data_IF_290563081030
#
_entry.id   IF_290563081030
#
_cell.length_a   1.000
_cell.length_b   1.000
_cell.length_c   1.000
_cell.angle_alpha   90.00
_cell.angle_beta   90.00
_cell.angle_gamma   90.00
#
_symmetry.space_group_name_H-M   'P 1'
#
loop_
_entity.id
_entity.type
_entity.pdbx_description
1 polymer ?
#
# COMPACT_ATOMS: atom_id res chain seq x y z
N UNK A 1 3.71 -5.47 -12.72
CA UNK A 1 4.76 -4.97 -12.46
C UNK A 1 5.31 -6.16 -11.18
N UNK A 2 6.12 -6.78 -11.09
CA UNK A 2 7.15 -7.40 -9.94
C UNK A 2 7.96 -5.84 -9.35
N UNK A 3 7.47 -5.41 -8.15
CA UNK A 3 8.44 -4.46 -7.67
C UNK A 3 9.49 -5.32 -7.29
N UNK A 4 10.34 -4.80 -7.70
CA UNK A 4 11.88 -5.67 -7.03
C UNK A 4 11.67 -5.43 -5.49
N UNK A 5 11.91 -6.58 -5.15
CA UNK A 5 11.38 -6.93 -3.56
C UNK A 5 12.57 -6.36 -3.44
N UNK A 6 12.13 -5.30 -2.40
CA UNK A 6 13.42 -4.44 -1.43
C UNK A 6 13.91 -5.38 -0.22
N UNK A 7 14.44 -5.97 -0.25
CA UNK A 7 14.64 -6.51 0.98
C UNK A 7 15.33 -6.24 2.04
N UNK A 8 14.94 -5.92 3.10
CA UNK A 8 14.94 -4.02 3.42
C UNK A 8 15.96 -3.90 4.41
N UNK A 9 16.74 -4.53 5.05
CA UNK A 9 17.21 -4.24 6.29
C UNK A 9 16.31 -4.17 7.03
N UNK A 10 16.38 -4.79 8.78
CA UNK A 10 15.49 -4.72 9.99
C UNK A 10 15.01 -3.03 10.31
N UNK A 11 13.51 -3.62 10.31
CA UNK A 11 13.09 -2.00 10.60
C UNK A 11 13.80 -1.56 12.20
N UNK A 12 13.78 -0.44 12.84
CA UNK A 12 14.12 0.41 13.67
C UNK A 12 13.11 0.46 14.53
N UNK A 13 12.61 1.02 15.72
CA UNK A 13 11.93 1.31 16.45
C UNK A 13 12.51 2.27 17.47
N UNK A 14 11.87 3.45 17.27
CA UNK A 14 12.05 4.92 17.76
C UNK A 14 11.07 4.68 18.85
N UNK A 15 11.82 4.60 19.85
CA UNK A 15 11.21 4.99 21.37
C UNK A 15 11.61 5.99 22.24
N UNK A 16 12.75 6.70 22.12
CA UNK A 16 13.46 7.27 22.10
C UNK A 16 14.11 8.61 21.58
N UNK A 17 14.06 9.71 22.06
CA UNK A 17 14.28 11.20 21.49
C UNK A 17 15.79 11.30 21.67
N UNK A 18 17.02 10.67 21.07
CA UNK A 18 18.47 11.53 21.25
C UNK A 18 19.02 10.89 20.35
N UNK A 19 19.61 11.90 19.32
CA UNK A 19 20.48 11.23 18.15
C UNK A 19 21.94 11.23 18.51
N UNK A 20 22.60 11.58 19.86
CA UNK A 20 24.05 11.31 19.92
C UNK A 20 24.67 9.58 20.54
N UNK A 21 24.89 9.49 19.66
CA UNK A 21 25.36 7.77 19.79
C UNK A 21 24.97 6.21 20.01
N UNK A 22 23.63 5.90 19.21
CA UNK A 22 23.02 4.80 18.73
C UNK A 22 24.08 3.89 18.17
N UNK A 23 23.74 2.76 18.38
CA UNK A 23 24.02 1.34 17.79
C UNK A 23 22.56 1.47 17.13
N UNK A 24 22.31 1.21 16.06
CA UNK A 24 20.57 1.49 15.06
C UNK A 24 20.18 -0.16 16.12
N UNK A 25 19.26 -0.10 16.79
CA UNK A 25 18.39 -1.70 17.34
C UNK A 25 17.49 -1.83 16.59
N UNK A 26 18.08 -3.55 15.67
CA UNK A 26 17.43 -3.81 14.59
C UNK A 26 16.39 -4.97 15.17
N UNK A 27 15.22 -5.27 14.59
CA UNK A 27 13.68 -5.84 14.93
C UNK A 27 14.71 -7.07 15.53
N UNK A 28 16.07 -7.98 14.99
CA UNK A 28 16.64 -9.09 15.35
C UNK A 28 17.32 -9.14 17.33
N UNK A 29 17.33 -7.93 17.43
CA UNK A 29 17.43 -7.17 18.78
C UNK A 29 16.44 -7.30 19.68
N UNK A 30 15.22 -7.05 19.17
CA UNK A 30 13.81 -7.34 20.10
C UNK A 30 13.36 -9.11 20.07
N UNK A 31 14.03 -9.57 19.11
CA UNK A 31 13.79 -11.08 19.28
C UNK A 31 14.70 -11.84 20.42
N UNK A 32 14.22 -12.02 21.62
CA UNK A 32 15.32 -12.40 22.77
C UNK A 32 15.60 -13.93 22.81
N UNK A 33 15.02 -15.05 22.34
CA UNK A 33 15.23 -15.96 21.91
C UNK A 33 16.21 -16.23 21.42
N UNK A 34 16.94 -16.84 21.16
CA UNK A 34 18.47 -17.08 20.31
C UNK A 34 18.17 -18.35 18.53
N UNK A 35 17.35 -19.06 19.23
CA UNK A 35 16.98 -19.91 18.12
C UNK A 35 15.65 -19.53 17.63
N UNK A 36 14.77 -18.64 17.85
CA UNK A 36 13.82 -17.87 17.01
C UNK A 36 14.63 -16.87 16.23
N UNK A 37 15.91 -15.75 16.89
CA UNK A 37 16.17 -14.89 16.10
C UNK A 37 16.90 -15.36 14.86
N UNK A 38 17.66 -16.90 15.00
CA UNK A 38 18.35 -17.19 13.93
C UNK A 38 16.61 -17.60 12.89
N UNK A 39 16.29 -18.38 13.08
CA UNK A 39 14.96 -18.31 12.29
C UNK A 39 14.44 -17.48 11.76
N UNK A 40 14.16 -16.25 12.09
CA UNK A 40 13.67 -14.82 11.36
C UNK A 40 15.06 -14.65 10.58
N UNK A 41 15.78 -14.53 11.04
CA UNK A 41 17.54 -14.61 10.34
C UNK A 41 17.38 -15.17 8.81
N UNK A 42 17.62 -16.45 8.77
CA UNK A 42 17.30 -17.46 7.90
C UNK A 42 16.30 -17.26 6.96
N UNK A 43 15.09 -16.98 7.16
CA UNK A 43 13.84 -16.46 6.20
C UNK A 43 14.09 -14.94 5.97
N UNK A 44 14.71 -14.07 6.79
CA UNK A 44 15.27 -12.72 6.11
C UNK A 44 15.87 -12.92 4.59
N UNK A 45 17.15 -13.96 5.05
CA UNK A 45 18.32 -13.77 4.07
C UNK A 45 17.69 -14.71 2.80
N UNK A 46 16.94 -15.16 3.09
CA UNK A 46 16.63 -16.37 1.79
C UNK A 46 16.13 -15.97 0.22
N UNK A 47 16.66 -16.16 -0.77
CA UNK A 47 16.19 -15.45 -2.28
C UNK A 47 15.31 -16.51 -2.66
N UNK A 48 15.78 -17.79 -2.64
CA UNK A 48 14.65 -18.73 -3.08
C UNK A 48 12.97 -18.34 -2.59
N UNK A 49 11.99 -18.23 -3.28
CA UNK A 49 10.80 -17.69 -2.98
C UNK A 49 10.02 -18.71 -2.75
N UNK A 50 10.24 -20.18 -2.95
CA UNK A 50 9.97 -21.67 -2.76
C UNK A 50 10.31 -21.79 -1.35
N UNK A 51 11.55 -21.64 -0.86
CA UNK A 51 12.51 -22.00 0.39
C UNK A 51 11.84 -20.77 1.40
N UNK A 52 11.97 -19.37 1.04
CA UNK A 52 11.03 -18.45 2.07
C UNK A 52 10.19 -18.47 2.44
N UNK A 53 9.16 -19.20 1.72
CA UNK A 53 7.89 -19.21 1.96
C UNK A 53 7.68 -20.39 2.85
N UNK A 54 8.45 -21.75 2.82
CA UNK A 54 9.02 -22.80 3.76
C UNK A 54 9.20 -22.20 5.10
N UNK A 55 10.34 -21.74 4.93
CA UNK A 55 11.04 -20.76 6.25
C UNK A 55 9.82 -20.14 6.70
N UNK A 56 8.90 -19.67 6.39
CA UNK A 56 7.86 -18.41 6.86
C UNK A 56 6.62 -19.49 7.25
N UNK A 57 6.02 -20.11 6.67
CA UNK A 57 5.22 -21.29 7.26
C UNK A 57 5.73 -22.15 8.80
N UNK A 58 7.17 -21.95 8.58
CA UNK A 58 7.94 -22.93 9.57
C UNK A 58 7.78 -22.07 10.85
N UNK A 59 8.43 -21.19 10.47
CA UNK A 59 8.62 -19.84 11.54
C UNK A 59 6.79 -20.05 12.66
N UNK A 60 5.91 -19.76 11.57
CA UNK A 60 4.65 -19.25 12.15
C UNK A 60 4.38 -20.55 13.09
N UNK A 61 4.49 -22.08 12.77
CA UNK A 61 4.13 -23.46 13.47
C UNK A 61 5.14 -23.21 14.41
N UNK A 62 6.54 -22.80 14.60
CA UNK A 62 7.22 -23.07 15.83
C UNK A 62 7.41 -21.83 16.40
N UNK A 63 6.94 -20.85 16.47
CA UNK A 63 6.87 -19.58 17.15
C UNK A 63 5.50 -18.98 17.04
N UNK A 64 4.11 -19.15 17.41
CA UNK A 64 3.10 -19.11 17.27
C UNK A 64 2.71 -17.77 17.91
N UNK A 65 3.45 -17.63 19.10
CA UNK A 65 3.61 -16.39 20.05
C UNK A 65 4.75 -15.32 19.27
N UNK A 66 5.20 -15.33 18.88
CA UNK A 66 6.26 -14.46 18.16
C UNK A 66 6.09 -13.06 18.34
N UNK A 67 6.77 -12.34 19.10
CA UNK A 67 6.53 -10.68 18.88
C UNK A 67 6.88 -9.97 17.09
N UNK A 68 7.38 -10.98 16.30
CA UNK A 68 7.34 -10.36 14.87
C UNK A 68 6.69 -11.26 14.25
N UNK A 69 4.96 -11.38 14.51
CA UNK A 69 4.37 -12.20 13.59
C UNK A 69 3.55 -11.44 12.28
N UNK A 70 3.98 -10.31 12.33
CA UNK A 70 2.81 -9.28 11.47
C UNK A 70 4.22 -9.45 10.31
N UNK A 71 5.33 -9.18 10.34
CA UNK A 71 6.60 -9.17 9.52
C UNK A 71 6.56 -10.74 8.98
N UNK A 72 6.55 -11.78 9.37
CA UNK A 72 6.81 -12.94 8.68
C UNK A 72 5.43 -13.24 7.99
N UNK A 73 4.39 -12.82 8.52
CA UNK A 73 3.10 -12.46 7.46
C UNK A 73 3.27 -11.78 6.61
N UNK A 74 3.90 -10.56 6.68
CA UNK A 74 4.03 -10.00 5.26
C UNK A 74 5.42 -10.82 4.32
N UNK A 75 6.10 -10.93 4.52
CA UNK A 75 7.22 -11.57 4.04
C UNK A 75 6.24 -13.23 3.48
N UNK A 76 5.15 -13.38 4.07
CA UNK A 76 4.75 -15.02 3.53
C UNK A 76 4.10 -13.80 2.48
N UNK A 77 3.41 -13.13 2.94
CA UNK A 77 1.90 -12.80 1.78
C UNK A 77 2.88 -12.06 0.50
N UNK A 78 3.97 -11.26 0.50
CA UNK A 78 4.40 -11.10 -0.69
C UNK A 78 5.46 -12.01 -1.01
N UNK A 79 5.89 -13.02 -0.99
CA UNK A 79 6.40 -14.60 -1.36
C UNK A 79 5.76 -14.96 -1.96
N UNK A 80 4.05 -15.49 -2.07
CA UNK A 80 2.59 -15.60 -2.00
C UNK A 80 2.80 -15.23 -3.55
N UNK A 81 2.85 -13.35 -3.57
CA UNK A 81 2.78 -12.46 -4.76
C UNK A 81 3.59 -12.70 -5.31
N UNK A 82 4.95 -13.18 -5.39
CA UNK A 82 6.05 -13.38 -6.27
C UNK A 82 6.18 -14.87 -6.91
N UNK A 83 5.57 -15.78 -6.17
CA UNK A 83 4.61 -17.13 -6.50
C UNK A 83 3.76 -17.23 -7.50
N UNK A 84 2.97 -16.11 -7.70
CA UNK A 84 1.60 -15.79 -8.19
C UNK A 84 0.76 -16.63 -7.51
N UNK A 85 0.91 -17.10 -6.16
CA UNK A 85 -0.46 -17.89 -5.18
C UNK A 85 -1.05 -16.28 -4.73
N UNK A 86 -2.19 -15.89 -5.28
CA UNK A 86 -2.74 -14.53 -5.02
C UNK A 86 -3.79 -14.87 -3.96
N UNK A 87 -4.54 -15.90 -3.75
CA UNK A 87 -5.25 -16.38 -2.54
C UNK A 87 -4.61 -16.64 -1.38
N UNK A 88 -3.38 -17.43 -1.36
CA UNK A 88 -2.59 -17.49 0.09
C UNK A 88 -1.94 -16.09 0.59
N UNK A 89 -1.81 -15.16 -0.97
CA UNK A 89 -1.04 -13.86 -0.55
C UNK A 89 -2.00 -12.90 0.24
N UNK A 90 -3.44 -13.15 -0.24
CA UNK A 90 -4.07 -11.81 0.62
C UNK A 90 -4.55 -12.17 1.99
N UNK A 91 -4.21 -14.26 1.98
CA UNK A 91 -4.94 -14.64 3.39
C UNK A 91 -3.66 -14.28 4.35
N UNK A 92 -2.32 -14.25 4.00
CA UNK A 92 -1.39 -13.91 4.47
C UNK A 92 -0.95 -11.97 5.07
N UNK A 93 -1.45 -11.45 3.96
CA UNK A 93 -1.45 -10.28 4.02
C UNK A 93 -2.80 -9.43 5.47
N UNK A 94 -3.87 -10.22 5.20
CA UNK A 94 -4.95 -10.34 6.34
C UNK A 94 -4.65 -10.21 7.32
N UNK A 95 -3.46 -11.43 7.52
CA UNK A 95 -3.14 -12.11 9.04
C UNK A 95 -2.11 -11.05 9.46
N UNK A 96 -1.20 -10.30 8.57
CA UNK A 96 -0.20 -9.00 9.06
C UNK A 96 -0.93 -8.21 9.17
N UNK A 97 -1.63 -7.77 8.84
CA UNK A 97 -2.60 -6.36 8.58
C UNK A 97 -3.44 -5.85 9.76
N UNK A 98 -3.52 -7.52 10.78
CA UNK A 98 -4.80 -7.37 11.36
C UNK A 98 -3.46 -7.00 12.98
N UNK A 99 -2.20 -7.36 12.64
CA UNK A 99 -1.20 -7.10 13.53
C UNK A 99 -0.58 -5.82 13.32
N UNK A 100 -0.27 -5.18 12.25
CA UNK A 100 -0.01 -4.16 11.70
C UNK A 100 -0.45 -3.43 10.79
N UNK A 101 -1.50 -2.61 11.05
CA UNK A 101 -2.81 -2.51 9.82
C UNK A 101 -2.14 -1.15 8.99
N UNK A 102 -0.83 -0.57 9.68
CA UNK A 102 -0.69 0.73 9.18
C UNK A 102 0.71 0.72 8.12
N UNK A 103 0.56 -0.61 7.16
CA UNK A 103 1.77 -1.02 6.81
C UNK A 103 1.66 -0.30 5.35
N UNK A 104 1.94 0.60 4.24
CA UNK A 104 1.70 0.97 3.48
C UNK A 104 2.54 -0.05 2.35
N UNK A 105 3.38 -0.32 2.66
CA UNK A 105 4.07 -0.95 1.89
C UNK A 105 3.33 -2.32 1.32
N UNK A 106 2.76 -2.92 2.30
CA UNK A 106 1.66 -4.23 2.01
C UNK A 106 0.60 -3.75 1.32
N UNK A 107 -0.05 -2.59 1.93
CA UNK A 107 -1.48 -2.34 1.43
C UNK A 107 -1.15 -2.17 -0.12
N UNK A 108 0.14 -1.05 -0.77
CA UNK A 108 0.23 -1.33 -2.01
C UNK A 108 0.02 -2.62 -2.68
N UNK A 109 0.92 -3.54 -2.58
CA UNK A 109 1.01 -4.81 -3.16
C UNK A 109 -0.71 -5.25 -3.00
N UNK A 110 -1.24 -5.54 -1.87
CA UNK A 110 -2.42 -5.59 -1.59
C UNK A 110 -3.56 -5.43 -2.50
N UNK A 111 -3.60 -4.08 -2.81
CA UNK A 111 -4.03 -3.52 -3.60
C UNK A 111 -4.20 -3.68 -5.33
N UNK A 112 -2.89 -3.36 -5.75
CA UNK A 112 -2.73 -4.44 -7.27
C UNK A 112 -3.06 -5.93 -7.18
N UNK A 113 -2.78 -6.64 -5.90
CA UNK A 113 -3.41 -8.23 -6.00
C UNK A 113 -5.10 -8.10 -6.36
N UNK A 114 -5.47 -7.47 -5.21
CA UNK A 114 -7.38 -7.47 -4.79
C UNK A 114 -8.06 -6.72 -6.48
N UNK A 115 -7.16 -5.68 -7.07
CA UNK A 115 -7.64 -4.94 -8.25
C UNK A 115 -7.83 -6.27 -9.44
N UNK A 116 -6.54 -7.02 -9.50
CA UNK A 116 -5.98 -8.58 -10.49
C UNK A 116 -7.51 -9.68 -10.43
N UNK A 117 -7.43 -9.41 -9.11
CA UNK A 117 -8.33 -10.65 -8.62
C UNK A 117 -10.02 -10.40 -8.87
N UNK A 118 -10.22 -8.67 -9.30
CA UNK A 118 -11.61 -8.64 -9.08
C UNK A 118 -11.96 -8.20 -8.15
N UNK A 119 -11.57 -7.95 -6.81
CA UNK A 119 -12.12 -7.15 -5.89
C UNK A 119 -12.06 -5.73 -5.47
N UNK A 120 -12.74 -5.15 -6.50
CA UNK A 120 -12.64 -4.19 -6.77
C UNK A 120 -12.79 -2.64 -5.57
N UNK A 121 -13.73 -2.66 -4.74
CA UNK A 121 -13.95 -2.34 -3.32
C UNK A 121 -13.18 -2.48 -2.36
N UNK A 122 -12.40 -3.67 -2.03
CA UNK A 122 -11.46 -4.11 -1.66
C UNK A 122 -10.23 -3.44 -2.24
N UNK A 123 -9.44 -3.53 -3.16
CA UNK A 123 -8.55 -2.67 -4.18
C UNK A 123 -8.75 -0.99 -3.80
N UNK A 124 -9.94 -0.65 -3.69
CA UNK A 124 -10.23 0.38 -4.00
C UNK A 124 -9.77 0.95 -2.07
N UNK A 125 -10.34 0.51 -0.97
CA UNK A 125 -10.38 0.65 0.34
C UNK A 125 -8.30 0.64 0.26
N UNK A 126 -7.84 -0.37 0.30
CA UNK A 126 -6.41 -0.41 0.60
C UNK A 126 -5.67 0.11 -0.67
N UNK A 127 -5.65 0.56 -1.38
CA UNK A 127 -5.17 1.81 -2.18
C UNK A 127 -5.06 3.21 -1.63
N UNK A 128 -6.87 3.33 -1.34
CA UNK A 128 -6.51 4.98 -0.49
C UNK A 128 -6.14 4.64 0.75
N UNK A 129 -6.39 4.03 1.70
CA UNK A 129 -5.58 3.72 2.80
C UNK A 129 -3.58 3.87 2.67
N UNK A 130 -3.24 3.18 1.72
CA UNK A 130 -1.80 3.31 1.30
C UNK A 130 -1.67 4.47 1.03
N UNK A 131 -2.17 5.49 0.17
CA UNK A 131 -1.80 6.79 -0.04
C UNK A 131 -1.70 7.75 1.03
N UNK A 132 -2.94 7.30 1.92
CA UNK A 132 -2.92 7.96 3.19
C UNK A 132 -1.80 8.16 4.50
N UNK A 133 -1.39 6.38 4.52
CA UNK A 133 -0.31 6.41 5.26
C UNK A 133 0.88 6.74 4.17
N UNK A 134 0.99 6.56 3.08
CA UNK A 134 2.18 7.26 2.61
C UNK A 134 2.58 8.97 2.91
N UNK A 135 1.10 9.25 2.73
CA UNK A 135 1.38 10.64 2.82
C UNK A 135 1.81 11.31 4.36
N UNK A 136 1.23 10.47 5.16
CA UNK A 136 1.58 10.49 6.76
C UNK A 136 2.95 10.56 7.09
N UNK A 137 3.65 9.09 6.53
CA UNK A 137 4.65 8.53 7.41
C UNK A 137 6.05 8.68 7.07
N UNK A 138 6.85 8.89 7.53
CA UNK A 138 8.51 9.10 7.24
C UNK A 138 8.59 7.52 6.89
N UNK A 139 9.87 7.86 5.94
CA UNK A 139 10.76 6.61 5.24
C UNK A 139 10.52 5.34 6.77
N UNK A 140 10.40 4.07 5.95
CA UNK A 140 11.09 3.00 6.96
C UNK A 140 12.43 3.58 7.00
N UNK A 141 13.35 2.69 8.34
CA UNK A 141 14.59 3.21 8.46
C UNK A 141 15.43 1.99 7.68
N UNK A 142 14.73 0.81 6.86
CA UNK A 142 15.36 0.21 6.22
C UNK A 142 15.91 0.39 5.20
N UNK A 143 14.90 1.82 4.45
CA UNK A 143 15.34 2.64 3.37
C UNK A 143 16.10 3.32 2.96
N UNK A 144 16.94 3.62 2.42
CA UNK A 144 18.08 5.03 1.92
C UNK A 144 17.11 6.00 2.07
N UNK A 145 17.60 7.20 2.66
CA UNK A 145 17.09 8.63 2.75
C UNK A 145 17.02 9.15 1.04
N UNK A 146 17.94 8.22 0.44
CA UNK A 146 18.14 9.61 -0.98
C UNK A 146 17.24 8.50 -1.88
N UNK A 147 17.32 7.22 -1.20
CA UNK A 147 16.10 6.62 -2.30
C UNK A 147 14.52 6.68 -2.10
N UNK A 148 14.27 7.10 -0.72
CA UNK A 148 12.71 7.74 -0.15
C UNK A 148 11.77 7.93 -1.28
N UNK A 149 11.66 9.20 -1.79
CA UNK A 149 11.02 10.21 -2.87
C UNK A 149 10.96 9.30 -4.01
N UNK A 150 11.49 8.62 -4.33
CA UNK A 150 11.51 7.63 -5.70
C UNK A 150 10.66 6.80 -5.42
N UNK A 151 10.65 6.31 -4.25
CA UNK A 151 9.93 5.37 -3.97
C UNK A 151 8.49 5.06 -3.85
N UNK A 152 8.46 6.80 -3.01
CA UNK A 152 7.27 6.98 -2.37
C UNK A 152 6.39 7.10 -3.58
N UNK A 153 7.23 7.79 -4.31
CA UNK A 153 6.35 8.27 -6.03
C UNK A 153 5.84 6.99 -6.64
N UNK A 154 6.64 6.07 -6.63
CA UNK A 154 6.87 4.76 -7.73
C UNK A 154 5.42 3.97 -6.79
N UNK A 155 5.36 3.94 -5.10
CA UNK A 155 4.05 3.01 -4.73
C UNK A 155 2.86 3.87 -4.85
N UNK A 156 2.63 5.43 -5.09
CA UNK A 156 1.55 6.45 -5.09
C UNK A 156 1.04 6.00 -6.92
N UNK A 157 2.01 5.81 -7.52
CA UNK A 157 1.88 5.50 -8.83
C UNK A 157 1.31 3.93 -8.86
N UNK A 158 1.30 3.35 -8.04
CA UNK A 158 1.31 2.29 -7.44
C UNK A 158 -0.44 1.96 -7.38
N UNK A 159 -0.77 2.45 -6.25
CA UNK A 159 -2.04 2.57 -5.56
C UNK A 159 -3.03 3.36 -6.52
N UNK A 160 -2.64 4.47 -7.09
CA UNK A 160 -3.59 5.51 -8.45
C UNK A 160 -3.65 4.10 -9.59
N UNK A 161 -2.52 3.20 -9.93
CA UNK A 161 -2.78 2.28 -11.30
C UNK A 161 -3.89 0.52 -10.72
N UNK A 162 -4.03 0.59 -9.51
CA UNK A 162 -4.80 -0.32 -8.44
C UNK A 162 -6.47 0.52 -8.88
N UNK A 163 -6.39 1.45 -8.36
CA UNK A 163 -7.54 2.23 -8.51
C UNK A 163 -7.42 2.14 -9.90
N UNK A 164 -7.26 2.82 -10.60
CA UNK A 164 -7.70 3.00 -12.13
C UNK A 164 -8.10 1.49 -12.32
N UNK A 165 -7.48 0.50 -12.41
CA UNK A 165 -7.90 -0.93 -12.87
C UNK A 165 -8.77 -0.98 -12.37
N UNK A 166 -9.04 -1.30 -10.33
CA UNK A 166 -10.51 -1.31 -9.96
C UNK A 166 -11.85 -0.67 -10.68
N UNK A 167 -11.41 0.76 -11.23
CA UNK A 167 -12.89 1.44 -11.28
C UNK A 167 -12.96 0.51 -13.18
N UNK A 168 -12.14 0.31 -13.76
CA UNK A 168 -12.15 -0.08 -15.11
C UNK A 168 -12.88 -1.60 -14.91
N UNK A 169 -12.18 -2.12 -14.14
CA UNK A 169 -12.91 -3.58 -13.90
C UNK A 169 -14.39 -3.51 -13.62
N UNK A 170 -14.75 -2.94 -12.94
CA UNK A 170 -15.79 -2.47 -12.50
C UNK A 170 -17.08 -2.29 -13.50
N UNK A 171 -16.56 -1.19 -14.15
CA UNK A 171 -17.16 -0.30 -15.11
C UNK A 171 -17.43 -1.46 -16.28
N UNK A 172 -16.49 -2.59 -16.73
CA UNK A 172 -16.88 -3.43 -17.66
C UNK A 172 -17.33 -4.82 -17.41
N UNK A 173 -17.53 -4.74 -16.07
CA UNK A 173 -18.63 -5.97 -15.43
C UNK A 173 -20.03 -5.45 -15.92
N UNK A 174 -20.40 -4.04 -15.68
CA UNK A 174 -22.21 -3.74 -16.25
C UNK A 174 -21.97 -4.01 -17.56
N UNK A 175 -23.38 -4.66 -17.64
CA UNK A 175 -23.85 -4.59 -19.58
C UNK A 175 -23.83 -3.30 -19.91
N UNK A 176 -23.33 -3.15 -21.00
CA UNK A 176 -22.89 -1.95 -21.96
C UNK A 176 -23.96 -0.64 -22.07
N UNK A 177 -25.08 -1.27 -21.68
CA UNK A 177 -26.25 -0.12 -21.58
C UNK A 177 -26.11 0.30 -20.38
N UNK A 178 -25.75 0.00 -19.34
CA UNK A 178 -25.42 0.51 -17.58
C UNK A 178 -24.24 1.04 -18.03
N UNK A 179 -23.35 0.94 -18.74
CA UNK A 179 -21.67 1.18 -17.89
C UNK A 179 -21.85 1.96 -17.31
N UNK A 180 -20.95 2.21 -16.23
CA UNK A 180 -20.73 3.10 -15.53
C UNK A 180 -19.59 4.19 -15.91
N UNK A 181 -19.88 5.22 -16.91
CA UNK A 181 -19.48 6.09 -17.44
C UNK A 181 -18.30 6.83 -16.37
N UNK A 182 -18.97 7.05 -15.51
CA UNK A 182 -18.13 7.77 -13.91
C UNK A 182 -16.91 7.01 -13.64
N UNK A 183 -17.10 5.46 -13.70
CA UNK A 183 -16.40 4.44 -13.44
C UNK A 183 -15.05 4.31 -14.47
N UNK A 184 -15.50 4.95 -15.37
CA UNK A 184 -14.12 4.39 -16.63
C UNK A 184 -13.63 6.15 -16.53
N UNK A 185 -14.56 7.19 -16.38
CA UNK A 185 -13.80 8.39 -15.93
C UNK A 185 -12.90 8.40 -14.88
N UNK A 186 -13.16 8.20 -13.81
CA UNK A 186 -12.31 8.10 -12.59
C UNK A 186 -11.02 7.11 -13.10
N UNK A 187 -11.49 5.80 -13.79
CA UNK A 187 -10.18 5.38 -13.89
C UNK A 187 -9.37 5.80 -14.89
N UNK A 188 -9.59 6.52 -16.05
CA UNK A 188 -8.86 7.73 -16.61
C UNK A 188 -7.67 8.46 -15.77
N UNK A 189 -8.82 8.80 -14.90
CA UNK A 189 -8.30 10.23 -14.10
C UNK A 189 -7.02 9.52 -13.44
N UNK A 190 -7.12 8.22 -12.47
CA UNK A 190 -6.03 7.71 -11.78
C UNK A 190 -5.02 6.91 -12.68
N UNK A 191 -5.25 6.59 -13.60
CA UNK A 191 -4.31 6.06 -14.56
C UNK A 191 -3.66 7.05 -15.56
N UNK A 192 -4.11 8.47 -15.80
CA UNK A 192 -3.35 9.84 -15.39
C UNK A 192 -2.15 10.00 -14.83
N UNK A 193 -2.62 10.25 -13.40
CA UNK A 193 -1.76 10.40 -12.46
C UNK A 193 -0.75 9.34 -11.79
N UNK A 194 -1.38 7.76 -12.27
CA UNK A 194 -0.09 6.96 -12.33
C UNK A 194 1.11 6.74 -13.18
N UNK A 195 0.94 7.46 -14.72
CA UNK A 195 1.71 7.69 -15.66
C UNK A 195 2.39 9.10 -15.15
N UNK A 196 1.88 9.62 -14.78
CA UNK A 196 2.32 10.89 -14.20
C UNK A 196 3.72 10.64 -13.42
N UNK A 197 3.22 9.83 -12.24
CA UNK A 197 4.40 9.65 -11.00
C UNK A 197 5.42 8.33 -11.45
N UNK A 198 4.67 7.38 -12.35
CA UNK A 198 5.64 6.46 -13.09
C UNK A 198 5.22 6.48 -15.05
N UNK A 199 6.16 7.29 -15.45
CA UNK A 199 5.84 6.95 -16.96
C UNK A 199 6.17 6.00 -17.50
N UNK A 200 7.48 5.62 -17.19
CA UNK A 200 7.76 4.00 -17.89
C UNK A 200 7.25 2.70 -17.34
N UNK A 201 5.95 2.76 -16.91
CA UNK A 201 5.51 1.79 -16.47
C UNK A 201 4.15 1.63 -18.11
N UNK A 202 4.80 0.48 -18.79
CA UNK A 202 3.87 -0.03 -19.77
C UNK A 202 1.99 -0.50 -19.62
N UNK A 203 2.00 -0.77 -18.77
CA UNK A 203 1.07 -1.52 -18.07
C UNK A 203 -0.29 -0.12 -17.84
N UNK A 204 0.35 1.35 -17.58
CA UNK A 204 -0.63 2.00 -17.93
C UNK A 204 -1.29 2.75 -18.82
N UNK A 205 -0.17 3.13 -19.75
CA UNK A 205 -1.14 3.60 -20.89
C UNK A 205 -1.96 2.40 -21.67
N UNK A 206 -1.51 1.22 -21.92
CA UNK A 206 -2.00 -0.05 -21.71
C UNK A 206 -3.26 0.01 -21.42
N UNK A 207 -3.51 -0.39 -20.20
CA UNK A 207 -4.84 -0.02 -19.48
C UNK A 207 -5.95 1.05 -19.56
N UNK A 208 -5.24 2.35 -19.74
CA UNK A 208 -5.50 3.87 -20.17
C UNK A 208 -6.41 3.48 -21.73
N UNK A 209 -5.76 2.60 -22.66
CA UNK A 209 -6.13 2.74 -23.80
C UNK A 209 -6.96 1.30 -24.15
N UNK A 210 -7.32 1.02 -22.97
CA UNK A 210 -8.60 -0.17 -22.70
C UNK A 210 -10.09 0.63 -22.60
N UNK A 211 -9.78 1.74 -21.53
CA UNK A 211 -10.60 2.41 -21.27
C UNK A 211 -11.26 3.39 -22.11
N UNK A 212 -10.66 4.07 -22.95
CA UNK A 212 -10.81 4.95 -23.64
C UNK A 212 -11.15 4.52 -24.61
N UNK A 213 -11.28 3.09 -25.02
CA UNK A 213 -11.90 2.32 -26.08
C UNK A 213 -13.71 2.08 -25.46
N UNK A 214 -13.65 1.55 -24.13
CA UNK A 214 -14.88 1.25 -23.59
C UNK A 214 -15.66 2.43 -23.81
N UNK A 215 -14.72 3.89 -23.42
CA UNK A 215 -15.92 5.40 -23.98
C UNK A 215 -15.60 5.64 -24.96
N UNK A 216 -15.61 4.59 -25.84
CA UNK A 216 -15.47 5.04 -27.65
C UNK A 216 -15.17 5.99 -28.10
N UNK A 217 -13.48 6.36 -27.39
CA UNK A 217 -12.42 7.39 -27.46
C UNK A 217 -11.39 6.70 -28.02
N UNK A 218 -11.51 6.37 -29.37
CA UNK A 218 -10.96 5.44 -30.31
C UNK A 218 -9.41 6.17 -30.74
N UNK A 219 -9.27 7.08 -30.91
CA UNK A 219 -8.15 8.06 -31.16
C UNK A 219 -7.55 7.72 -29.98
N UNK A 220 -7.58 8.93 -28.74
CA UNK A 220 -7.28 8.29 -27.21
C UNK A 220 -6.33 7.09 -27.04
N UNK A 221 -7.51 6.10 -27.21
CA UNK A 221 -7.11 4.70 -26.89
C UNK A 221 -5.96 4.70 -28.13
N UNK A 222 -5.68 4.97 -29.24
CA UNK A 222 -4.52 4.32 -30.09
C UNK A 222 -3.39 5.11 -29.98
N UNK A 223 -3.41 6.36 -29.38
CA UNK A 223 -2.30 7.06 -28.71
C UNK A 223 -1.79 6.76 -27.53
N UNK A 224 -2.80 6.15 -26.64
CA UNK A 224 -2.34 5.04 -25.73
C UNK A 224 -1.61 4.06 -25.49
N UNK A 225 -1.67 3.26 -26.30
CA UNK A 225 -1.61 2.09 -27.17
C UNK A 225 -0.47 1.99 -27.88
N UNK A 226 0.10 2.98 -28.63
CA UNK A 226 0.87 3.30 -29.17
C UNK A 226 2.45 3.75 -28.06
N UNK A 227 1.88 4.22 -26.72
CA UNK A 227 2.73 4.42 -25.76
C UNK A 227 2.73 3.15 -24.89
N UNK A 228 2.22 2.55 -25.10
CA UNK A 228 2.27 1.27 -24.59
C UNK A 228 3.07 0.65 -25.23
N UNK A 229 3.20 0.41 -26.06
CA UNK A 229 3.89 -0.38 -27.38
C UNK A 229 5.48 0.56 -27.48
N UNK A 230 5.65 1.75 -27.45
CA UNK A 230 6.99 2.08 -27.35
C UNK A 230 8.19 1.70 -26.07
N UNK A 231 7.47 1.49 -24.99
CA UNK A 231 7.48 0.86 -23.84
C UNK A 231 8.04 -0.11 -24.00
N UNK A 232 7.69 -1.27 -25.00
CA UNK A 232 8.07 -2.48 -25.03
C UNK A 232 7.62 -3.60 -23.98
N UNK A 233 8.29 -4.58 -24.56
CA UNK A 233 7.60 -5.98 -23.35
C UNK A 233 6.69 -6.86 -23.74
N UNK A 234 5.79 -7.37 -22.81
CA UNK A 234 4.80 -8.18 -23.30
C UNK A 234 4.26 -7.18 -23.34
N UNK A 235 3.63 -6.50 -22.16
CA UNK A 235 2.46 -5.72 -22.81
C UNK A 235 2.40 -4.81 -24.01
N UNK A 236 3.87 -4.24 -24.43
CA UNK A 236 4.12 -3.88 -25.56
C UNK A 236 3.90 -4.72 -27.10
N UNK A 237 3.86 -5.78 -26.63
CA UNK A 237 3.43 -6.86 -28.08
C UNK A 237 2.00 -7.12 -27.94
N UNK A 238 1.28 -7.15 -26.73
CA UNK A 238 -0.36 -6.92 -26.15
C UNK A 238 -1.07 -5.82 -26.95
N UNK A 239 -0.33 -4.15 -26.75
CA UNK A 239 -0.59 -3.16 -27.69
C UNK A 239 -0.47 -3.18 -29.26
N UNK A 240 0.50 -3.43 -29.55
CA UNK A 240 1.00 -3.95 -30.82
C UNK A 240 -0.45 -4.72 -31.80
N UNK A 241 -1.13 -6.09 -30.54
CA UNK A 241 -2.27 -6.31 -31.35
C UNK A 241 -3.65 -5.44 -31.13
N UNK A 242 -3.57 -4.48 -30.40
CA UNK A 242 -4.72 -3.70 -30.22
C UNK A 242 -4.71 -2.46 -31.45
N UNK A 243 -3.26 -2.40 -31.90
CA UNK A 243 -3.58 -1.18 -32.41
C UNK A 243 -3.66 -1.61 -34.04
N UNK A 244 -2.62 -3.02 -34.45
CA UNK A 244 -3.37 -3.73 -35.61
C UNK A 244 -5.10 -3.73 -35.66
N UNK A 245 -5.65 -3.99 -34.97
CA UNK A 245 -7.20 -4.20 -34.78
C UNK A 245 -7.76 -2.93 -34.80
N UNK A 246 -7.24 -1.57 -34.49
CA UNK A 246 -7.63 -0.58 -34.53
C UNK A 246 -6.85 0.14 -35.99
N UNK A 247 -6.26 -0.02 -36.88
CA UNK A 247 -5.68 0.23 -37.83
C UNK A 247 -6.75 -0.49 -39.42
N UNK A 248 -6.97 -2.16 -39.00
CA UNK A 248 -7.89 -2.26 -39.56
C UNK A 248 -9.50 -1.99 -39.83
N UNK A 249 -9.80 -1.24 -38.56
CA UNK A 249 -11.13 -0.58 -38.92
C UNK A 249 -11.05 0.74 -39.32
N UNK A 250 -10.13 1.55 -38.77
CA UNK A 250 -9.92 3.05 -38.90
C UNK A 250 -8.74 3.60 -40.05
N UNK A 251 -8.01 2.81 -40.27
CA UNK A 251 -7.56 3.26 -41.48
C UNK A 251 -7.97 3.88 -42.91
N UNK A 252 -7.23 5.04 -43.12
CA UNK A 252 -7.27 5.57 -44.13
C UNK A 252 -6.95 4.63 -45.82
N UNK A 253 -7.51 4.54 -46.77
CA UNK A 253 -7.38 3.93 -48.00
C UNK A 253 -6.14 4.26 -48.12
N UNK A 254 -5.05 3.59 -48.19
CA UNK A 254 -3.74 3.87 -48.82
C UNK A 254 -2.62 4.06 -47.78
N UNK A 255 -2.96 4.45 -46.56
CA UNK A 255 -1.95 4.37 -45.62
C UNK A 255 -1.73 3.43 -44.95
N UNK A 256 -0.23 3.10 -44.86
CA UNK A 256 0.69 2.12 -43.97
C UNK A 256 0.65 1.74 -42.84
N UNK A 257 0.55 1.19 -41.82
CA UNK A 257 0.79 0.63 -40.84
C UNK A 257 1.76 1.77 -39.93
N UNK A 258 2.73 1.77 -40.32
CA UNK A 258 3.87 2.99 -39.79
C UNK A 258 3.21 3.71 -39.58
N UNK A 259 2.48 4.39 -40.64
CA UNK A 259 2.23 6.13 -41.11
C UNK A 259 0.86 6.04 -40.48
N UNK A 260 0.37 5.15 -40.16
CA UNK A 260 -1.02 5.05 -39.16
C UNK A 260 -0.24 5.31 -37.19
N UNK A 261 1.13 4.72 -37.44
CA UNK A 261 1.51 4.65 -35.38
C UNK A 261 1.89 6.28 -35.53
N UNK A 262 2.88 6.75 -36.35
CA UNK A 262 3.54 7.92 -36.67
C UNK A 262 2.51 8.82 -36.04
N UNK A 263 1.58 9.05 -36.62
CA UNK A 263 0.53 9.92 -36.50
C UNK A 263 -0.07 9.77 -35.31
N UNK A 264 -0.50 8.61 -34.45
CA UNK A 264 -0.67 8.64 -33.54
C UNK A 264 0.04 9.45 -31.96
N UNK A 265 1.45 9.26 -32.38
CA UNK A 265 3.06 9.22 -31.55
C UNK A 265 2.49 10.99 -31.56
N UNK A 266 2.62 11.44 -33.11
CA UNK A 266 2.76 12.94 -33.19
C UNK A 266 1.79 13.55 -32.09
N UNK A 267 0.59 12.98 -32.06
CA UNK A 267 -0.54 14.03 -31.32
C UNK A 267 -1.02 13.73 -29.99
N UNK A 268 0.38 12.38 -29.42
CA UNK A 268 0.58 12.54 -27.98
C UNK A 268 1.66 13.32 -27.79
N UNK A 269 2.83 13.58 -28.37
CA UNK A 269 3.61 15.08 -28.27
C UNK A 269 2.71 16.17 -28.40
N UNK A 270 1.65 16.35 -28.89
CA UNK A 270 1.11 17.79 -28.96
C UNK A 270 -0.30 18.17 -27.35
N UNK A 271 -0.11 16.49 -26.83
CA UNK A 271 -1.37 16.63 -26.03
C UNK A 271 -0.98 17.12 -24.09
N UNK A 272 -1.16 18.61 -24.05
CA UNK A 272 -0.41 19.25 -23.10
C UNK A 272 -0.88 18.11 -21.43
N UNK A 273 0.38 18.19 -21.09
CA UNK A 273 0.76 17.32 -19.88
C UNK A 273 -0.87 17.61 -18.66
N UNK A 274 -2.13 17.31 -18.59
CA UNK A 274 -3.22 17.49 -17.96
C UNK A 274 -2.51 17.75 -16.48
N UNK A 275 -3.33 19.21 -16.28
CA UNK A 275 -2.94 19.51 -14.91
C UNK A 275 -3.60 18.99 -14.38
N UNK A 276 -2.90 18.65 -12.68
CA UNK A 276 -3.28 18.10 -11.58
C UNK A 276 -4.44 18.33 -11.70
N UNK A 277 -5.64 17.47 -11.36
CA UNK A 277 -7.23 17.98 -10.62
C UNK A 277 -6.62 18.05 -9.32
N UNK A 278 -6.57 19.58 -8.53
CA UNK A 278 -6.51 19.73 -7.49
C UNK A 278 -8.17 19.49 -7.26
N UNK A 279 -8.69 18.75 -6.25
CA UNK A 279 -9.76 18.30 -5.34
C UNK A 279 -9.91 19.40 -5.14
N UNK A 280 -10.80 20.45 -5.53
CA UNK A 280 -11.74 20.85 -4.21
C UNK A 280 -11.94 21.33 -3.63
N UNK A 281 -10.83 21.02 -2.40
CA UNK A 281 -11.61 20.10 -1.16
C UNK A 281 -12.89 21.19 -0.81
N UNK A 282 -13.48 20.26 -0.73
CA UNK A 282 -15.05 20.49 -0.23
C UNK A 282 -15.13 20.92 1.56
N UNK A 283 -15.57 22.37 2.09
CA UNK A 283 -15.67 22.28 2.69
C UNK A 283 -16.13 21.57 3.64
N UNK A 284 -15.16 20.49 4.39
CA UNK A 284 -15.48 19.88 5.52
C UNK A 284 -16.45 21.11 7.05
N UNK A 285 -16.94 20.32 6.97
CA UNK A 285 -17.84 20.48 8.58
C UNK A 285 -16.80 20.41 9.60
N UNK A 286 -16.52 21.80 10.61
CA UNK A 286 -15.41 20.98 11.55
C UNK A 286 -15.80 20.11 12.39
N UNK A 287 -14.19 19.33 12.63
CA UNK A 287 -14.82 18.09 13.42
C UNK A 287 -15.25 18.53 14.49
N UNK A 288 -15.60 17.44 15.53
CA UNK A 288 -16.42 17.72 16.69
C UNK A 288 -15.44 17.72 17.40
N UNK A 289 -13.63 17.04 17.34
CA UNK A 289 -12.96 17.15 18.03
C UNK A 289 -11.62 17.77 17.52
N UNK A 290 -10.97 18.36 18.10
CA UNK A 290 -10.03 19.30 17.32
C UNK A 290 -8.42 18.63 18.03
N UNK A 291 -8.67 17.90 16.76
CA UNK A 291 -7.26 17.05 16.39
C UNK A 291 -5.81 17.91 16.75
N UNK A 292 -4.83 17.13 16.39
CA UNK A 292 -3.38 17.91 16.82
C UNK A 292 -3.22 19.33 15.80
N UNK A 293 -3.62 18.76 14.48
CA UNK A 293 -3.42 19.67 13.65
C UNK A 293 -3.62 20.99 14.12
N UNK A 294 -4.83 21.49 14.63
CA UNK A 294 -5.50 22.58 15.16
C UNK A 294 -4.56 23.44 16.20
N UNK A 295 -3.53 22.35 16.86
CA UNK A 295 -2.50 22.79 17.64
C UNK A 295 -1.51 23.71 16.87
N UNK A 296 -1.45 23.07 15.57
CA UNK A 296 0.00 23.70 14.91
C UNK A 296 0.44 25.17 15.16
N UNK A 297 -0.50 25.81 14.74
CA UNK A 297 -1.18 27.23 14.52
C UNK A 297 -0.08 28.17 15.73
N UNK A 298 -0.20 27.05 17.04
CA UNK A 298 0.29 27.98 18.18
C UNK A 298 1.25 27.63 18.76
N UNK A 299 1.66 26.18 18.59
CA UNK A 299 2.57 25.20 19.01
C UNK A 299 3.58 24.77 17.90
N UNK A 300 4.03 25.51 16.94
CA UNK A 300 4.38 24.55 15.89
C UNK A 300 6.25 23.53 16.35
N UNK A 301 6.64 23.98 17.14
CA UNK A 301 7.80 23.18 17.01
C UNK A 301 7.21 21.99 18.04
N UNK A 302 6.21 21.72 19.08
CA UNK A 302 6.20 20.71 19.56
C UNK A 302 4.84 19.99 18.87
N UNK A 303 3.88 20.32 17.93
CA UNK A 303 3.37 20.02 16.73
C UNK A 303 4.56 19.05 16.18
N UNK A 304 5.67 19.61 15.59
CA UNK A 304 6.37 18.85 14.67
C UNK A 304 7.61 17.74 15.58
N UNK A 305 7.85 17.42 16.84
CA UNK A 305 8.31 17.02 17.54
C UNK A 305 6.99 15.74 17.74
N UNK A 306 6.00 16.34 18.36
CA UNK A 306 5.12 15.26 18.08
C UNK A 306 4.72 14.45 17.25
N UNK A 307 5.03 15.09 15.94
CA UNK A 307 4.68 14.42 14.78
C UNK A 307 5.62 13.21 14.02
N UNK A 308 6.14 13.34 14.84
CA UNK A 308 7.87 12.72 14.34
C UNK A 308 7.71 11.55 15.15
N UNK A 309 6.77 11.20 16.58
CA UNK A 309 6.88 10.22 17.30
C UNK A 309 5.60 8.91 16.74
N UNK A 310 6.17 8.15 16.86
CA UNK A 310 5.39 6.63 16.60
C UNK A 310 4.17 6.85 17.02
N UNK A 311 3.55 7.50 18.14
CA UNK A 311 2.42 7.63 19.17
C UNK A 311 1.57 8.84 17.80
N UNK A 312 2.45 9.70 17.24
CA UNK A 312 1.34 10.62 16.36
C UNK A 312 1.20 9.95 14.99
N UNK A 313 1.74 9.34 14.91
CA UNK A 313 1.63 7.99 13.66
C UNK A 313 0.82 6.83 13.54
N UNK A 314 0.53 6.77 14.77
CA UNK A 314 -0.63 5.72 15.50
C UNK A 314 -2.03 5.93 15.03
N UNK A 315 -3.01 5.72 15.15
CA UNK A 315 -4.21 5.99 15.27
C UNK A 315 -5.15 5.97 13.37
N UNK A 316 -5.39 5.21 13.08
CA UNK A 316 -6.66 4.69 12.46
C UNK A 316 -7.59 5.76 13.31
N UNK A 317 -8.86 6.35 12.31
CA UNK A 317 -9.99 7.15 12.92
C UNK A 317 -10.46 6.30 14.15
N UNK A 318 -10.69 6.24 14.96
CA UNK A 318 -11.43 5.75 16.05
C UNK A 318 -12.74 5.11 15.26
N UNK A 319 -12.94 3.46 15.18
CA UNK A 319 -13.92 2.63 15.45
C UNK A 319 -13.53 1.42 16.27
N UNK A 320 -15.03 0.90 16.35
CA UNK A 320 -15.37 0.20 17.10
C UNK A 320 -14.81 -1.15 16.53
N UNK A 321 -13.99 -1.10 15.41
CA UNK A 321 -14.04 -2.54 15.02
C UNK A 321 -12.13 -2.93 15.43
N UNK A 322 -11.74 -1.61 15.50
CA UNK A 322 -10.34 -1.22 16.05
C UNK A 322 -9.52 -1.20 16.90
N UNK A 323 -11.18 -1.72 17.79
CA UNK A 323 -10.69 -1.72 19.21
C UNK A 323 -10.16 -2.74 20.36
N UNK A 324 -9.02 -3.46 20.30
CA UNK A 324 -8.40 -4.23 21.23
C UNK A 324 -9.41 -4.39 22.67
N UNK A 325 -10.35 -4.48 22.68
CA UNK A 325 -11.32 -4.98 24.24
C UNK A 325 -12.58 -5.79 23.98
N UNK A 326 -13.15 -5.87 25.06
CA UNK A 326 -14.28 -7.00 25.15
C UNK A 326 -15.09 -5.79 25.92
N UNK A 327 -15.34 -4.43 24.93
CA UNK A 327 -16.54 -3.64 25.98
C UNK A 327 -17.98 -4.25 25.94
N UNK A 328 -17.83 -4.85 25.61
CA UNK A 328 -19.85 -5.53 25.88
C UNK A 328 -19.93 -6.56 26.87
N UNK A 329 -18.84 -6.65 27.83
CA UNK A 329 -19.03 -7.61 29.07
C UNK A 329 -18.81 -6.56 29.90
N UNK A 330 -19.38 -6.24 31.31
CA UNK A 330 -19.31 -5.83 32.77
C UNK A 330 -17.97 -6.06 33.02
N UNK A 331 -16.94 -5.60 32.65
CA UNK A 331 -15.44 -6.10 32.70
C UNK A 331 -14.92 -5.10 34.10
N UNK A 332 -13.94 -5.37 34.78
CA UNK A 332 -13.37 -5.12 35.65
C UNK A 332 -12.07 -5.02 35.79
N UNK A 333 -11.28 -3.44 36.10
CA UNK A 333 -10.01 -3.52 35.43
C UNK A 333 -9.43 -3.34 36.82
N UNK A 334 -8.35 -3.48 37.46
CA UNK A 334 -8.06 -3.32 38.70
C UNK A 334 -6.34 -2.46 38.49
N UNK A 335 -5.99 -1.94 39.19
CA UNK A 335 -4.98 -1.33 39.48
C UNK A 335 -3.75 -1.85 38.46
N UNK A 336 -2.49 -1.34 38.38
CA UNK A 336 -1.44 -1.57 38.33
C UNK A 336 -0.73 -2.39 39.75
N UNK A 337 0.98 -2.71 39.03
CA UNK A 337 1.21 -3.26 40.15
C UNK A 337 2.11 -1.87 41.11
N UNK A 338 1.28 -1.05 42.12
CA UNK A 338 2.09 0.02 42.82
C UNK A 338 2.66 -1.07 44.41
N UNK A 339 3.79 -2.08 43.86
CA UNK A 339 4.32 -2.75 45.19
C UNK A 339 5.29 -1.84 45.56
N UNK A 340 5.64 -1.49 46.70
CA UNK A 340 6.63 -0.76 47.47
C UNK A 340 8.19 -1.72 46.78
N UNK A 341 8.96 -0.80 46.29
CA UNK A 341 10.29 -1.30 45.68
C UNK A 341 11.06 -2.08 46.77
N UNK A 342 10.65 -3.16 47.45
CA UNK A 342 12.02 -3.59 48.60
C UNK A 342 12.22 -4.80 48.26
N UNK A 343 13.82 -4.35 48.30
CA UNK A 343 14.72 -5.16 47.91
C UNK A 343 15.02 -5.99 47.00
N UNK A 344 15.14 -5.51 45.64
CA UNK A 344 15.21 -6.36 44.80
C UNK A 344 14.47 -7.04 43.97
N UNK A 345 12.73 -7.47 44.26
CA UNK A 345 11.88 -7.89 44.01
C UNK A 345 10.66 -7.36 44.12
N UNK A 346 10.07 -7.23 42.72
CA UNK A 346 8.66 -6.20 42.83
C UNK A 346 7.96 -7.88 43.79
N UNK A 347 7.67 -7.60 44.11
CA UNK A 347 6.03 -8.54 44.81
C UNK A 347 4.78 -8.30 44.47
N UNK A 348 4.20 -8.84 43.02
CA UNK A 348 3.31 -8.88 42.34
C UNK A 348 1.75 -9.22 43.15
N UNK A 349 0.76 -8.85 43.59
CA UNK A 349 -0.54 -8.72 43.98
C UNK A 349 -1.05 -9.66 42.76
N UNK A 350 -1.96 -10.74 42.64
CA UNK A 350 -3.02 -11.04 42.24
C UNK A 350 -4.21 -10.59 41.65
N UNK A 351 -4.06 -10.09 40.39
CA UNK A 351 -5.33 -8.85 40.02
C UNK A 351 -6.72 -9.12 40.89
N UNK A 352 -7.14 -10.08 41.50
CA UNK A 352 -8.48 -10.25 42.15
C UNK A 352 -8.57 -9.35 43.30
N UNK A 353 -7.41 -9.27 44.06
CA UNK A 353 -7.11 -8.89 45.74
C UNK A 353 -6.61 -7.51 45.19
N UNK A 354 -6.51 -6.82 43.96
CA UNK A 354 -6.08 -5.31 43.78
C UNK A 354 -7.20 -4.54 44.18
N UNK A 355 -7.07 -3.10 44.02
CA UNK A 355 -8.51 -2.05 44.16
C UNK A 355 -8.52 -2.08 42.46
N UNK A 356 -10.21 -2.14 43.07
CA UNK A 356 -10.67 -1.58 41.17
C UNK A 356 -10.63 -0.62 40.90
N UNK A 357 -9.82 -0.69 40.14
CA UNK A 357 -9.93 0.72 39.07
C UNK A 357 -11.18 1.55 38.56
N UNK A 358 -11.55 0.36 37.71
CA UNK A 358 -12.63 1.22 36.89
C UNK A 358 -13.55 -0.21 36.36
N UNK A 359 -15.09 -0.12 36.37
CA UNK A 359 -15.80 -0.78 35.18
C UNK A 359 -16.48 -0.49 34.17
N UNK A 360 -16.82 -1.19 33.32
CA UNK A 360 -17.35 -1.04 31.75
C UNK A 360 -18.72 -1.03 31.84
#
# INVERSE_FOLDING_TARGET
MLLPCALGLAQEFDAVVSDQNRKPATIFDEIPDAAERRAFQALYQERDPAKRLDLAERFLRTYPRSGVLAEVYEIAAKTCIELNDYQRALEYASASLKLLPENPLLLVSVADVQARQGLTQQAEQSAREALGELARFARPASIPEQGWPNLKRQLEASCYFALGRAAAAEALRAPARERGWDLLHRSEAYLSEARRLNPGDPEIPYLKGLTDLALGRQDEAGADFAAAHRLGGPIGSQAAGQLQKLYKTRARPGTTFEAFLARLEAKQELSPATKPVENPASPEPLPAYAGSQACRACHADIYEHWSQTGMARMFRPYRPENVLGDFTRANEFYEGDDGPWQTGRVEGIPGKARPLFARD
#
